data_IF_661086639186
#
_entry.id   IF_661086639186
#
_cell.length_a   1.000
_cell.length_b   1.000
_cell.length_c   1.000
_cell.angle_alpha   90.00
_cell.angle_beta   90.00
_cell.angle_gamma   90.00
#
_symmetry.space_group_name_H-M   'P 1'
#
loop_
_entity.id
_entity.type
_entity.pdbx_description
1 polymer ?
#
# COMPACT_ATOMS: atom_id res chain seq x y z
N UNK A 1 26.80 -36.47 3.00
CA UNK A 1 26.86 -35.22 1.82
C UNK A 1 25.63 -35.47 1.01
N UNK A 2 24.72 -34.78 0.94
CA UNK A 2 23.65 -34.24 0.49
C UNK A 2 22.86 -33.28 0.09
N UNK A 3 23.34 -32.26 -1.23
CA UNK A 3 23.40 -31.02 -1.11
C UNK A 3 22.08 -30.28 -1.42
N UNK A 4 22.01 -29.17 -0.89
CA UNK A 4 21.37 -28.27 -1.11
C UNK A 4 21.60 -26.71 -0.54
N UNK A 5 22.98 -26.60 -1.05
CA UNK A 5 23.69 -25.11 -0.40
C UNK A 5 22.83 -23.79 -1.55
N UNK A 6 21.96 -24.04 -1.72
CA UNK A 6 21.46 -22.43 -2.22
C UNK A 6 20.74 -21.50 -1.15
N UNK A 7 20.82 -20.96 -0.50
CA UNK A 7 20.35 -19.73 0.25
C UNK A 7 19.82 -18.74 -0.75
N UNK A 8 18.04 -18.74 -1.32
CA UNK A 8 17.86 -17.77 -1.47
C UNK A 8 17.73 -16.16 -0.66
N UNK A 9 18.06 -15.14 -0.81
CA UNK A 9 17.47 -13.68 -0.07
C UNK A 9 16.42 -13.58 -0.75
N UNK A 10 15.45 -13.77 -0.02
CA UNK A 10 14.03 -13.88 0.34
C UNK A 10 13.69 -11.59 0.21
N UNK A 11 14.57 -11.60 1.19
CA UNK A 11 14.62 -10.44 1.62
C UNK A 11 15.98 -9.31 1.87
N UNK A 12 15.62 -8.14 2.69
CA UNK A 12 16.90 -7.42 2.97
C UNK A 12 18.04 -7.09 1.47
N UNK A 13 17.98 -6.71 0.28
CA UNK A 13 18.62 -6.08 -0.55
C UNK A 13 18.89 -4.87 -0.38
N UNK A 14 17.90 -3.79 0.38
CA UNK A 14 18.96 -2.87 0.77
C UNK A 14 19.95 -2.78 1.81
N UNK A 15 19.66 -3.52 2.75
CA UNK A 15 20.82 -3.98 3.64
C UNK A 15 22.01 -4.27 3.50
N UNK A 16 21.89 -5.79 1.97
CA UNK A 16 23.01 -6.08 1.72
C UNK A 16 23.96 -5.54 1.09
N UNK A 17 22.97 -4.39 0.34
CA UNK A 17 23.89 -3.01 -0.45
C UNK A 17 24.24 -2.24 0.15
N UNK A 18 24.11 -1.60 1.83
CA UNK A 18 24.46 -1.01 2.51
C UNK A 18 25.71 -1.33 3.35
N UNK A 19 25.75 -2.93 3.39
CA UNK A 19 26.70 -3.50 4.23
C UNK A 19 28.18 -3.98 3.05
N UNK A 20 27.30 -4.31 1.30
CA UNK A 20 28.88 -4.03 0.59
C UNK A 20 29.28 -2.43 0.17
N UNK A 21 28.66 -1.76 0.64
CA UNK A 21 28.86 -0.21 0.51
C UNK A 21 30.25 0.08 1.40
N UNK A 22 29.37 0.04 2.72
CA UNK A 22 30.43 -0.27 4.01
C UNK A 22 31.65 -1.07 3.95
N UNK A 23 31.46 -1.57 3.29
CA UNK A 23 32.87 -3.11 2.89
C UNK A 23 32.67 -3.50 4.66
N UNK A 24 32.08 -4.46 5.08
CA UNK A 24 31.67 -5.09 6.29
C UNK A 24 32.09 -6.56 6.00
N UNK A 25 33.55 -6.88 6.53
CA UNK A 25 34.05 -8.50 6.28
C UNK A 25 33.49 -9.15 7.09
N UNK A 26 32.96 -8.92 8.49
CA UNK A 26 32.15 -9.26 9.35
C UNK A 26 31.12 -10.37 9.07
N UNK A 27 30.55 -11.29 9.41
CA UNK A 27 29.69 -12.09 9.36
C UNK A 27 27.64 -11.42 9.92
N UNK A 28 27.33 -11.71 8.44
CA UNK A 28 26.50 -10.48 8.72
C UNK A 28 25.06 -10.81 9.15
N UNK A 29 24.24 -10.98 10.40
CA UNK A 29 23.36 -11.55 10.94
C UNK A 29 22.21 -11.83 9.78
N UNK A 30 22.27 -13.08 9.58
CA UNK A 30 20.78 -13.96 8.46
C UNK A 30 19.93 -14.28 9.53
N UNK A 31 18.89 -14.76 8.87
CA UNK A 31 17.45 -15.10 9.84
C UNK A 31 16.98 -16.47 8.84
N UNK A 32 17.27 -17.88 8.72
CA UNK A 32 17.37 -18.31 8.05
C UNK A 32 15.55 -19.19 8.40
N UNK A 33 15.01 -19.60 7.30
CA UNK A 33 13.28 -19.49 7.48
C UNK A 33 13.27 -21.10 6.81
N UNK A 34 12.81 -21.69 7.60
CA UNK A 34 12.56 -23.45 6.99
C UNK A 34 11.21 -23.38 6.94
N UNK A 35 10.90 -23.25 5.21
CA UNK A 35 9.85 -23.92 4.85
C UNK A 35 9.70 -23.72 3.10
N UNK A 36 8.47 -23.18 2.69
CA UNK A 36 8.40 -23.50 1.24
C UNK A 36 8.66 -22.04 0.87
N UNK A 37 9.22 -22.16 -0.39
CA UNK A 37 9.61 -20.29 -0.96
C UNK A 37 8.64 -19.61 -0.71
N UNK A 38 7.06 -19.85 -0.94
CA UNK A 38 5.90 -19.36 -0.74
C UNK A 38 5.82 -18.55 0.62
N UNK A 39 6.08 -19.80 1.17
CA UNK A 39 6.05 -18.92 2.92
C UNK A 39 7.13 -18.41 3.49
N UNK A 40 8.13 -18.03 3.02
CA UNK A 40 8.86 -17.78 3.21
C UNK A 40 9.13 -15.87 2.95
N UNK A 41 8.44 -15.88 1.67
CA UNK A 41 7.68 -14.79 1.47
C UNK A 41 6.74 -13.66 1.84
N UNK A 42 5.66 -14.79 2.13
CA UNK A 42 4.84 -14.34 3.68
C UNK A 42 5.82 -13.56 4.29
N UNK A 43 6.33 -14.52 4.99
CA UNK A 43 7.06 -14.36 6.81
C UNK A 43 8.24 -13.01 6.13
N UNK A 44 8.75 -12.89 5.32
CA UNK A 44 9.41 -12.04 5.25
C UNK A 44 8.58 -10.52 4.71
N UNK A 45 6.90 -10.31 4.20
CA UNK A 45 6.42 -9.10 4.36
C UNK A 45 5.83 -9.07 5.69
N UNK A 46 5.67 -10.30 6.51
CA UNK A 46 5.05 -10.39 8.06
C UNK A 46 5.68 -9.41 8.59
N UNK A 47 6.88 -9.96 8.50
CA UNK A 47 8.01 -8.77 9.68
C UNK A 47 8.47 -7.79 9.30
N UNK A 48 8.69 -7.26 8.32
CA UNK A 48 8.63 -6.25 7.54
C UNK A 48 7.69 -5.40 7.92
N UNK A 49 6.41 -5.61 7.80
CA UNK A 49 5.40 -4.83 7.92
C UNK A 49 5.41 -4.36 9.57
N UNK A 50 5.59 -5.33 10.89
CA UNK A 50 6.10 -5.31 11.76
C UNK A 50 7.30 -4.03 12.62
N UNK A 51 8.31 -4.72 11.89
CA UNK A 51 9.84 -4.15 11.89
C UNK A 51 9.93 -2.46 11.86
N UNK A 52 11.03 -2.24 12.84
CA UNK A 52 11.27 -0.89 12.89
C UNK A 52 11.86 0.45 11.91
N UNK A 53 11.51 -0.23 10.55
CA UNK A 53 11.48 0.68 9.60
C UNK A 53 9.62 -0.11 8.75
N UNK A 54 8.94 0.61 9.19
CA UNK A 54 7.43 0.49 8.50
C UNK A 54 7.80 0.48 6.58
N UNK A 55 7.57 -0.38 6.23
CA UNK A 55 7.28 -0.14 4.67
C UNK A 55 6.37 0.88 4.28
N UNK A 56 6.41 1.76 3.31
CA UNK A 56 5.96 2.76 2.92
C UNK A 56 4.93 2.00 2.47
N UNK A 57 3.82 3.37 2.54
CA UNK A 57 2.13 2.56 2.18
C UNK A 57 2.67 1.92 0.41
N UNK A 58 3.19 2.93 -0.56
CA UNK A 58 3.59 2.56 -1.78
C UNK A 58 4.24 1.07 -1.38
N UNK A 59 5.51 0.98 -1.14
CA UNK A 59 5.84 -0.31 -0.78
C UNK A 59 4.92 -1.95 -0.48
N UNK A 60 4.25 -1.16 0.61
CA UNK A 60 2.95 -2.05 0.95
C UNK A 60 1.99 -2.58 -0.43
N UNK A 61 1.33 -1.64 -0.95
CA UNK A 61 0.75 -1.84 -1.93
C UNK A 61 1.38 -2.48 -3.29
N UNK A 62 3.04 -2.00 -3.32
CA UNK A 62 3.14 -2.69 -4.94
C UNK A 62 4.08 -4.50 -4.18
N UNK A 63 4.20 -4.60 -3.08
CA UNK A 63 4.09 -5.74 -2.12
C UNK A 63 3.05 -6.92 -2.37
N UNK A 64 1.69 -6.32 -1.59
CA UNK A 64 0.68 -6.85 -2.26
C UNK A 64 0.44 -7.41 -3.52
N UNK A 65 0.36 -6.60 -4.27
CA UNK A 65 0.35 -6.46 -6.02
C UNK A 65 1.25 -7.81 -6.58
N UNK A 66 2.31 -7.66 -6.02
CA UNK A 66 3.36 -8.65 -6.63
C UNK A 66 2.51 -9.92 -6.33
N UNK A 67 2.21 -10.19 -4.99
CA UNK A 67 1.61 -11.15 -4.25
C UNK A 67 -0.01 -11.64 -5.14
N UNK A 68 -0.74 -10.97 -5.26
CA UNK A 68 -1.98 -10.49 -6.42
C UNK A 68 -1.85 -11.49 -7.79
N UNK A 69 -0.63 -10.80 -8.54
CA UNK A 69 0.09 -10.97 -9.62
C UNK A 69 0.33 -12.70 -9.71
N UNK A 70 0.79 -13.57 -8.33
CA UNK A 70 1.45 -14.55 -7.87
C UNK A 70 0.04 -15.73 -8.16
N UNK A 71 -0.97 -15.04 -8.19
CA UNK A 71 -2.16 -16.14 -7.80
C UNK A 71 -2.43 -17.40 -6.35
N UNK A 72 -1.12 -17.52 -6.10
CA UNK A 72 -1.37 -18.87 -5.42
C UNK A 72 -1.78 -18.37 -3.73
N UNK A 73 -2.13 -16.96 -3.87
CA UNK A 73 -2.76 -16.72 -2.03
C UNK A 73 -3.79 -16.35 -1.98
N UNK A 74 -4.38 -16.38 -0.90
CA UNK A 74 -6.32 -16.45 -0.79
C UNK A 74 -5.82 -14.54 -0.19
N UNK A 75 -7.15 -13.75 -0.14
CA UNK A 75 -6.91 -12.62 0.47
C UNK A 75 -6.43 -11.85 1.60
N UNK A 76 -7.06 -13.08 2.20
CA UNK A 76 -6.37 -12.56 3.81
C UNK A 76 -4.79 -12.91 4.01
N UNK A 77 -4.43 -14.03 2.67
CA UNK A 77 -2.96 -14.11 3.30
C UNK A 77 -1.92 -12.40 2.48
N UNK A 78 -2.81 -12.30 1.58
CA UNK A 78 -1.65 -11.23 1.27
C UNK A 78 -2.04 -9.85 1.70
N UNK A 79 -3.13 -9.72 2.29
CA UNK A 79 -3.51 -8.49 3.40
C UNK A 79 -2.88 -8.70 4.17
N UNK A 80 -2.84 -10.10 4.79
CA UNK A 80 -1.92 -9.75 6.35
C UNK A 80 -0.21 -9.88 6.15
N UNK A 81 0.17 -10.75 5.04
CA UNK A 81 1.40 -10.29 4.79
C UNK A 81 1.97 -8.95 4.35
N UNK A 82 1.09 -8.08 3.21
CA UNK A 82 1.72 -7.23 3.01
C UNK A 82 1.44 -5.97 3.53
N UNK A 83 0.13 -6.18 4.97
CA UNK A 83 -0.12 -5.35 5.40
C UNK A 83 -0.99 -3.96 4.84
N UNK A 84 -2.25 -4.52 4.13
CA UNK A 84 -2.85 -3.94 3.19
C UNK A 84 -4.32 -4.41 3.86
N UNK A 85 -5.62 -3.86 3.48
CA UNK A 85 -6.64 -4.14 3.74
C UNK A 85 -7.32 -5.45 2.26
N UNK A 86 -8.38 -6.44 3.21
CA UNK A 86 -8.66 -7.50 2.41
C UNK A 86 -9.51 -7.14 1.36
N UNK A 87 -9.61 -5.57 1.48
CA UNK A 87 -10.77 -4.29 0.16
C UNK A 87 -9.55 -4.24 -0.65
N UNK A 88 -8.87 -3.85 -0.24
CA UNK A 88 -7.52 -3.58 -1.10
C UNK A 88 -7.05 -4.67 -2.59
N UNK A 89 -7.05 -5.56 -1.65
CA UNK A 89 -6.33 -6.91 -2.44
C UNK A 89 -7.60 -7.42 -3.65
N UNK A 90 -8.90 -7.15 -3.04
CA UNK A 90 -10.05 -7.17 -4.07
C UNK A 90 -10.33 -6.02 -4.87
N UNK A 91 -9.95 -4.99 -4.92
CA UNK A 91 -9.51 -4.11 -5.98
C UNK A 91 -8.65 -4.50 -6.67
N UNK A 92 -7.36 -5.03 -6.24
CA UNK A 92 -6.24 -5.38 -6.91
C UNK A 92 -6.81 -6.56 -7.89
N UNK A 93 -7.12 -7.22 -7.11
CA UNK A 93 -7.88 -9.19 -8.52
C UNK A 93 -8.86 -8.31 -9.42
N UNK A 94 -9.25 -7.40 -9.28
CA UNK A 94 -10.26 -7.05 -10.07
C UNK A 94 -9.61 -6.45 -11.33
N UNK A 95 -8.64 -5.45 -11.05
CA UNK A 95 -7.69 -4.61 -11.98
C UNK A 95 -7.11 -5.79 -12.95
N UNK A 96 -6.16 -7.11 -11.88
CA UNK A 96 -5.65 -8.26 -12.68
C UNK A 96 -6.15 -8.79 -13.83
N UNK A 97 -7.81 -8.76 -13.28
CA UNK A 97 -8.48 -9.12 -14.19
C UNK A 97 -9.48 -8.58 -15.67
N UNK A 98 -8.88 -7.33 -14.90
CA UNK A 98 -9.34 -6.32 -15.88
C UNK A 98 -8.10 -5.96 -17.13
N UNK A 99 -6.97 -6.36 -16.71
CA UNK A 99 -5.77 -6.07 -17.72
C UNK A 99 -5.52 -7.04 -18.09
N UNK A 100 -5.90 -8.26 -17.40
CA UNK A 100 -5.09 -9.38 -18.08
C UNK A 100 -3.60 -10.05 -18.13
N UNK A 101 -2.80 -10.50 -19.14
CA UNK A 101 -1.58 -10.51 -19.38
C UNK A 101 -0.88 -9.37 -19.24
N UNK A 102 -1.57 -8.28 -19.51
CA UNK A 102 -0.84 -6.95 -19.50
C UNK A 102 -0.58 -6.52 -18.30
N UNK A 103 -1.33 -7.12 -17.13
CA UNK A 103 -1.23 -6.59 -15.52
C UNK A 103 0.42 -7.16 -15.76
N UNK A 104 0.76 -8.06 -15.99
CA UNK A 104 2.60 -8.48 -15.81
C UNK A 104 3.55 -7.60 -16.04
N UNK A 105 2.98 -6.80 -16.89
CA UNK A 105 3.97 -5.50 -17.48
C UNK A 105 4.29 -4.61 -15.92
N UNK A 106 3.33 -4.06 -15.45
CA UNK A 106 3.38 -3.58 -14.46
C UNK A 106 3.87 -3.62 -13.12
N UNK A 107 4.92 -3.56 -12.09
CA UNK A 107 5.46 -4.00 -11.23
C UNK A 107 4.76 -2.80 -9.91
N UNK A 108 4.46 -1.90 -10.29
CA UNK A 108 3.63 -0.91 -9.51
C UNK A 108 2.52 -1.26 -9.46
N UNK A 109 1.84 -1.27 -8.32
CA UNK A 109 0.14 -1.20 -8.28
C UNK A 109 -0.57 0.08 -9.11
N UNK A 110 0.35 1.82 -8.72
CA UNK A 110 -0.36 3.01 -8.91
C UNK A 110 -0.12 3.03 -11.08
N UNK A 111 0.87 2.16 -11.37
CA UNK A 111 0.79 2.08 -12.77
C UNK A 111 -0.47 1.32 -13.32
N UNK A 112 -0.79 -0.18 -12.44
CA UNK A 112 -1.41 -1.15 -12.93
C UNK A 112 -2.83 -0.56 -12.69
N UNK A 113 -3.28 0.24 -11.88
CA UNK A 113 -4.31 0.95 -11.57
C UNK A 113 -4.69 1.64 -12.52
N UNK A 114 -3.84 2.45 -12.73
CA UNK A 114 -3.79 4.08 -13.50
C UNK A 114 -4.46 3.70 -15.30
N UNK A 115 -3.60 2.52 -15.83
CA UNK A 115 -3.96 2.42 -16.96
C UNK A 115 -4.94 1.43 -17.40
N UNK A 116 -6.01 0.28 -16.03
CA UNK A 116 -7.22 -0.21 -15.83
C UNK A 116 -7.95 1.83 -15.68
N UNK A 117 -7.72 2.21 -15.29
CA UNK A 117 -8.76 3.31 -14.76
C UNK A 117 -9.05 4.47 -16.10
N UNK A 118 -7.92 3.98 -17.26
CA UNK A 118 -8.36 4.67 -18.51
C UNK A 118 -7.78 6.12 -18.36
N UNK A 119 -7.13 6.12 -17.47
CA UNK A 119 -6.52 7.47 -17.31
C UNK A 119 -5.35 7.77 -18.43
N UNK A 120 -5.31 8.55 -18.86
CA UNK A 120 -4.13 8.96 -19.68
C UNK A 120 -3.05 9.57 -18.41
N UNK A 121 -1.88 8.54 -18.75
CA UNK A 121 -0.78 8.01 -17.66
C UNK A 121 -0.29 9.61 -17.55
N UNK A 122 -0.70 10.26 -16.23
CA UNK A 122 0.09 10.96 -15.57
C UNK A 122 1.78 10.93 -15.58
N UNK A 123 1.85 12.60 -15.73
CA UNK A 123 3.25 12.76 -16.66
C UNK A 123 4.12 12.36 -15.67
N UNK A 124 4.67 11.24 -15.19
CA UNK A 124 5.59 10.94 -14.18
C UNK A 124 6.27 9.57 -14.60
N UNK A 125 7.65 10.23 -15.06
CA UNK A 125 8.45 9.33 -16.15
C UNK A 125 9.20 8.36 -14.71
N UNK A 126 9.33 9.00 -13.31
CA UNK A 126 9.03 7.36 -12.70
C UNK A 126 8.10 7.15 -11.22
N UNK A 127 8.50 5.90 -10.90
CA UNK A 127 7.94 5.67 -9.31
C UNK A 127 8.49 6.94 -8.50
N UNK A 128 9.80 6.87 -7.93
CA UNK A 128 10.24 8.21 -7.02
C UNK A 128 10.01 9.42 -7.57
N UNK A 129 9.94 9.73 -9.07
CA UNK A 129 9.43 10.82 -8.96
C UNK A 129 7.57 11.51 -8.71
N UNK A 130 7.48 10.66 -8.85
CA UNK A 130 5.92 10.00 -7.99
C UNK A 130 5.63 10.55 -6.64
N UNK A 131 6.30 9.80 -5.72
CA UNK A 131 7.04 9.72 -4.35
C UNK A 131 7.12 11.45 -3.89
N UNK A 132 8.23 11.57 -4.15
CA UNK A 132 9.08 13.35 -4.47
C UNK A 132 7.55 14.01 -4.94
N UNK A 133 6.75 13.95 -5.59
CA UNK A 133 6.09 14.87 -6.19
C UNK A 133 4.81 14.91 -4.84
N UNK A 134 4.31 13.45 -4.90
CA UNK A 134 3.13 13.77 -3.63
C UNK A 134 3.40 14.18 -2.05
N UNK A 135 5.32 13.69 -1.51
CA UNK A 135 5.57 14.06 -0.57
C UNK A 135 5.00 15.72 -0.48
N UNK A 136 5.87 16.74 -1.32
CA UNK A 136 6.00 18.04 -1.62
C UNK A 136 4.71 18.57 -1.83
N UNK A 137 4.04 17.84 -2.79
CA UNK A 137 3.01 18.59 -3.00
C UNK A 137 1.73 18.28 -1.94
N UNK A 138 1.44 17.33 -1.14
CA UNK A 138 0.58 16.72 0.04
C UNK A 138 0.71 17.70 1.29
N UNK A 139 2.05 18.28 1.40
CA UNK A 139 2.44 19.03 2.65
C UNK A 139 1.50 20.22 2.63
N UNK A 140 1.99 20.71 1.47
CA UNK A 140 1.92 22.14 0.67
C UNK A 140 0.27 22.40 0.56
N UNK A 141 -0.65 21.62 -0.32
CA UNK A 141 -1.88 21.42 -0.77
C UNK A 141 -2.61 21.44 0.36
N UNK A 142 -2.27 20.50 1.75
CA UNK A 142 -3.04 20.30 2.96
C UNK A 142 -2.80 21.84 3.91
N UNK A 143 -1.61 22.82 3.40
CA UNK A 143 -1.30 24.02 4.22
C UNK A 143 -2.42 24.78 3.91
N UNK A 144 -2.04 24.86 2.60
CA UNK A 144 -3.30 25.70 1.80
C UNK A 144 -4.55 25.06 2.06
N UNK A 145 -5.30 24.22 1.73
CA UNK A 145 -6.60 24.38 2.15
C UNK A 145 -7.07 24.27 4.07
N UNK A 146 -5.85 24.11 4.68
CA UNK A 146 -6.32 24.54 5.72
C UNK A 146 -6.23 26.42 6.39
N UNK A 147 -5.40 26.66 5.35
CA UNK A 147 -5.41 28.05 5.26
C UNK A 147 -6.39 28.82 4.68
N UNK A 148 -6.99 28.31 3.70
CA UNK A 148 -8.06 29.31 3.16
C UNK A 148 -9.38 28.39 3.97
N UNK A 149 -9.19 27.27 4.00
CA UNK A 149 -10.47 26.82 4.73
C UNK A 149 -10.69 27.28 6.12
N UNK A 150 -10.07 27.78 6.90
CA UNK A 150 -9.46 28.46 8.35
C UNK A 150 -10.33 27.08 8.93
N UNK A 151 -10.25 25.99 8.87
CA UNK A 151 -10.84 25.24 9.74
C UNK A 151 -12.03 24.96 9.57
N UNK A 152 -12.99 25.59 8.97
CA UNK A 152 -14.25 25.26 8.77
C UNK A 152 -14.66 23.86 8.51
N UNK A 153 -13.84 23.55 7.40
CA UNK A 153 -14.09 22.24 6.67
C UNK A 153 -14.17 21.02 7.69
N UNK A 154 -13.22 21.68 8.35
CA UNK A 154 -12.17 20.36 9.75
C UNK A 154 -13.72 20.72 10.95
N UNK A 155 -14.30 21.44 11.43
CA UNK A 155 -15.26 21.64 12.18
C UNK A 155 -16.51 21.19 11.28
N UNK A 156 -16.74 20.62 10.50
CA UNK A 156 -17.79 20.55 9.78
C UNK A 156 -17.53 19.56 8.90
N UNK A 157 -17.65 18.11 8.96
CA UNK A 157 -17.28 16.99 7.69
C UNK A 157 -18.21 17.72 6.61
N UNK A 158 -19.71 17.36 7.44
CA UNK A 158 -20.60 17.16 6.57
C UNK A 158 -20.56 17.83 5.48
N UNK A 159 -20.31 19.84 5.47
CA UNK A 159 -19.66 20.95 4.53
C UNK A 159 -18.92 20.71 3.81
N UNK A 160 -17.92 19.79 4.09
CA UNK A 160 -16.55 19.24 3.54
C UNK A 160 -16.94 18.12 2.71
N UNK A 161 -17.82 16.91 2.83
CA UNK A 161 -18.34 16.03 2.13
C UNK A 161 -19.19 16.73 0.69
N UNK A 162 -19.82 17.87 1.36
CA UNK A 162 -20.35 18.40 0.32
C UNK A 162 -19.56 18.91 -0.70
N UNK A 163 -19.15 19.62 -0.37
CA UNK A 163 -18.02 20.57 -0.79
C UNK A 163 -17.23 19.48 -2.39
N UNK A 164 -16.34 18.77 -1.07
CA UNK A 164 -15.54 17.60 -2.27
C UNK A 164 -16.53 17.14 -3.24
N UNK A 165 -18.30 16.45 -2.96
CA UNK A 165 -19.10 15.72 -3.80
C UNK A 165 -19.13 16.92 -5.19
N UNK A 166 -19.48 18.38 -5.00
CA UNK A 166 -19.41 19.13 -5.55
C UNK A 166 -18.48 19.40 -7.06
N UNK A 167 -16.82 19.51 -6.30
CA UNK A 167 -15.91 19.30 -6.96
C UNK A 167 -15.60 18.44 -7.39
N UNK A 168 -15.56 17.19 -7.35
CA UNK A 168 -15.13 16.37 -7.85
C UNK A 168 -16.75 15.70 -8.89
N UNK A 169 -17.74 15.51 -8.66
CA UNK A 169 -18.86 14.99 -9.01
C UNK A 169 -18.84 13.41 -9.69
N UNK A 170 -18.49 13.02 -10.64
CA UNK A 170 -18.50 11.82 -11.39
C UNK A 170 -17.27 11.13 -10.86
N UNK A 171 -16.29 11.84 -10.62
CA UNK A 171 -14.99 11.33 -9.89
C UNK A 171 -14.76 11.21 -8.01
N UNK A 172 -15.55 11.74 -7.82
CA UNK A 172 -16.28 11.38 -6.19
C UNK A 172 -15.67 9.93 -5.57
N UNK A 173 -16.17 8.92 -6.80
CA UNK A 173 -16.10 7.88 -5.85
C UNK A 173 -14.94 7.58 -5.82
N UNK A 174 -13.66 7.82 -7.25
CA UNK A 174 -12.41 7.76 -7.18
C UNK A 174 -11.80 8.56 -5.98
N UNK A 175 -12.12 9.45 -5.56
CA UNK A 175 -11.67 10.00 -4.64
C UNK A 175 -11.80 8.95 -2.99
N UNK A 176 -13.18 8.88 -3.24
CA UNK A 176 -13.22 7.92 -2.13
C UNK A 176 -12.62 6.82 -1.58
N UNK A 177 -12.36 5.84 -2.73
CA UNK A 177 -11.34 5.03 -2.90
C UNK A 177 -10.04 5.31 -2.46
N UNK A 178 -9.94 6.54 -2.64
CA UNK A 178 -8.75 7.14 -1.91
C UNK A 178 -8.20 7.29 -0.53
N UNK A 179 -9.57 7.72 -0.16
CA UNK A 179 -9.90 8.32 1.05
C UNK A 179 -9.88 7.25 2.38
N UNK A 180 -10.32 6.24 1.58
CA UNK A 180 -10.67 4.82 2.27
C UNK A 180 -9.04 4.83 3.18
N UNK A 181 -8.25 4.40 2.56
CA UNK A 181 -6.94 4.37 2.79
C UNK A 181 -6.33 4.90 4.05
N UNK A 182 -6.98 6.19 4.11
CA UNK A 182 -6.70 6.82 5.79
C UNK A 182 -7.44 7.10 6.74
N UNK A 183 -8.48 6.11 6.68
CA UNK A 183 -9.39 5.27 7.69
C UNK A 183 -8.95 4.25 8.15
N UNK A 184 -8.69 4.47 9.12
CA UNK A 184 -8.52 2.87 10.00
C UNK A 184 -9.87 2.45 10.42
N UNK A 185 -10.34 0.98 10.05
CA UNK A 185 -10.97 0.24 10.62
C UNK A 185 -10.83 -0.11 12.58
N UNK A 186 -11.41 0.75 13.25
CA UNK A 186 -10.95 1.25 14.61
C UNK A 186 -12.34 1.43 15.02
N UNK A 187 -12.39 3.34 14.04
CA UNK A 187 -12.89 4.28 15.12
C UNK A 187 -14.78 4.21 15.04
N UNK A 188 -15.20 3.21 14.72
CA UNK A 188 -16.99 3.58 14.71
C UNK A 188 -17.06 1.86 15.63
N UNK A 189 -16.83 2.14 16.64
CA UNK A 189 -17.27 2.70 17.68
C UNK A 189 -18.75 3.00 17.44
N UNK A 190 -20.03 1.85 16.97
CA UNK A 190 -21.50 2.77 16.90
C UNK A 190 -21.71 2.90 19.08
N UNK A 191 -21.73 4.00 19.02
CA UNK A 191 -22.83 3.88 20.19
C UNK A 191 -24.35 3.35 19.77
N UNK A 192 -24.17 2.40 19.91
CA UNK A 192 -25.43 1.48 20.62
C UNK A 192 -25.84 1.81 22.02
N UNK A 193 -27.15 2.49 21.99
CA UNK A 193 -27.87 2.19 22.71
C UNK A 193 -27.84 1.57 23.98
N UNK A 194 -27.43 1.87 25.17
CA UNK A 194 -27.82 1.68 26.51
C UNK A 194 -28.23 2.98 27.32
N UNK A 195 -29.50 3.05 27.13
CA UNK A 195 -30.76 2.89 28.35
C UNK A 195 -31.95 3.76 28.07
N UNK A 196 -32.63 2.90 27.26
CA UNK A 196 -34.17 3.45 28.13
C UNK A 196 -34.32 2.32 29.48
N UNK A 197 -35.57 3.04 30.57
CA UNK A 197 -35.76 2.35 31.72
C UNK A 197 -34.77 2.84 33.51
N UNK A 198 -36.07 4.00 33.46
CA UNK A 198 -36.13 3.96 34.30
C UNK A 198 -36.33 6.09 35.51
#
# INVERSE_FOLDING_TARGET
MGGGDTAYLVDGHHRREAYLNAKVTQPIPVTYFTGSVEEAVLEAGRANSKAKQPMTNTERQDFAWRLVRLGSYTRNQVAEAAGVSVRQVATMREVLKQLGEDAFEYESWWKARTVASGRESSSFDSDEEREEWLEAWDSDLASRMRKEFTGKLIANPELAARALNIYFGRKLPDLFSELRQYVSEGDTQEQADENDDF
#
